data_IF_039815280861
#
_entry.id   IF_039815280861
#
_cell.length_a   1.000
_cell.length_b   1.000
_cell.length_c   1.000
_cell.angle_alpha   90.00
_cell.angle_beta   90.00
_cell.angle_gamma   90.00
#
_symmetry.space_group_name_H-M   'P 1'
#
loop_
_entity.id
_entity.type
_entity.pdbx_description
1 polymer ?
#
# COMPACT_ATOMS: atom_id res chain seq x y z
N UNK A 1 -17.64 36.44 33.72
CA UNK A 1 -16.10 36.87 33.32
C UNK A 1 -15.06 36.89 31.94
N UNK A 2 -15.35 38.59 31.61
CA UNK A 2 -14.77 38.97 30.76
C UNK A 2 -13.30 37.80 30.57
N UNK A 3 -13.19 37.67 29.35
CA UNK A 3 -12.10 36.66 28.70
C UNK A 3 -10.64 37.76 28.61
N UNK A 4 -10.90 39.51 28.38
CA UNK A 4 -10.21 39.90 28.00
C UNK A 4 -9.74 41.07 29.18
N UNK A 5 -8.97 41.39 29.28
CA UNK A 5 -8.37 42.70 30.65
C UNK A 5 -8.53 44.05 30.20
N UNK A 6 -8.72 44.18 28.78
CA UNK A 6 -8.34 45.48 28.24
C UNK A 6 -9.79 45.63 27.83
N UNK A 7 -10.38 46.65 26.90
CA UNK A 7 -11.68 47.45 26.13
C UNK A 7 -11.09 46.96 24.56
N UNK A 8 -12.07 46.27 24.13
CA UNK A 8 -12.12 45.94 22.41
C UNK A 8 -12.69 47.62 21.46
N UNK A 9 -11.72 48.02 21.09
CA UNK A 9 -12.17 49.38 20.67
C UNK A 9 -12.95 49.32 19.24
N UNK A 10 -12.78 47.58 18.65
CA UNK A 10 -13.33 47.55 17.20
C UNK A 10 -14.46 46.39 17.32
N UNK A 11 -14.67 46.19 16.42
CA UNK A 11 -15.94 45.15 16.31
C UNK A 11 -15.65 43.79 16.66
N UNK A 12 -14.84 43.36 16.15
CA UNK A 12 -14.01 42.27 16.36
C UNK A 12 -13.11 41.23 17.31
N UNK A 13 -12.74 40.66 17.68
CA UNK A 13 -11.96 39.99 18.65
C UNK A 13 -11.75 38.30 18.82
N UNK A 14 -10.33 37.85 18.31
CA UNK A 14 -10.18 36.57 18.18
C UNK A 14 -9.65 36.16 19.85
N UNK A 15 -10.42 34.99 20.45
CA UNK A 15 -9.98 33.83 21.36
C UNK A 15 -8.80 32.95 20.80
N UNK A 16 -7.81 33.26 21.41
CA UNK A 16 -6.55 32.55 21.43
C UNK A 16 -6.12 31.92 21.97
N UNK A 17 -7.08 31.71 23.13
CA UNK A 17 -6.94 30.57 24.38
C UNK A 17 -7.95 29.78 24.29
N UNK A 18 -8.63 28.95 22.94
CA UNK A 18 -9.15 28.00 22.58
C UNK A 18 -8.89 26.71 22.60
N UNK A 19 -8.99 25.52 23.74
CA UNK A 19 -8.38 24.24 23.74
C UNK A 19 -9.68 23.75 22.55
N UNK A 20 -8.69 22.83 21.66
CA UNK A 20 -9.42 21.80 20.76
C UNK A 20 -10.06 21.28 21.50
N UNK A 21 -11.70 20.45 20.36
CA UNK A 21 -12.59 19.65 20.68
C UNK A 21 -13.68 20.73 22.38
N UNK A 22 -13.28 21.76 22.64
CA UNK A 22 -13.73 22.62 23.67
C UNK A 22 -15.07 23.07 23.25
N UNK A 23 -16.21 23.04 23.36
CA UNK A 23 -17.58 23.97 23.11
C UNK A 23 -17.34 25.04 23.79
N UNK A 24 -17.10 26.31 23.55
CA UNK A 24 -16.80 27.65 23.72
C UNK A 24 -18.35 28.08 23.58
N UNK A 25 -19.05 28.90 24.00
CA UNK A 25 -20.14 30.47 23.95
C UNK A 25 -19.60 31.50 24.76
N UNK A 26 -19.79 32.25 23.51
CA UNK A 26 -19.29 33.70 23.41
C UNK A 26 -20.78 34.99 23.57
N UNK A 27 -20.80 36.16 24.66
CA UNK A 27 -21.76 36.88 24.68
C UNK A 27 -20.63 38.52 25.03
N UNK A 28 -20.93 39.62 23.79
CA UNK A 28 -20.10 40.59 24.26
C UNK A 28 -21.40 41.64 25.01
N UNK A 29 -20.75 42.60 25.71
CA UNK A 29 -21.32 43.44 26.24
C UNK A 29 -20.50 44.59 26.33
N UNK A 30 -21.30 45.98 25.94
CA UNK A 30 -20.74 47.13 25.79
C UNK A 30 -20.09 47.60 27.01
N UNK A 31 -19.41 48.44 27.12
CA UNK A 31 -18.87 49.29 28.19
C UNK A 31 -18.74 50.97 28.43
N UNK A 32 -20.00 51.47 29.04
CA UNK A 32 -20.53 52.61 29.12
C UNK A 32 -19.39 53.72 29.79
N UNK A 33 -19.00 54.90 29.36
CA UNK A 33 -18.09 56.16 29.77
C UNK A 33 -17.95 56.35 31.28
N UNK A 34 -19.38 55.69 31.74
CA UNK A 34 -19.12 55.43 33.72
C UNK A 34 -18.39 54.36 34.14
N UNK A 35 -18.16 53.78 33.27
CA UNK A 35 -17.44 51.92 33.36
C UNK A 35 -18.93 51.25 33.84
N UNK A 36 -19.80 51.19 33.57
CA UNK A 36 -21.26 50.03 33.68
C UNK A 36 -20.74 49.76 32.49
N UNK A 37 -21.32 48.24 32.50
CA UNK A 37 -21.64 47.30 31.40
C UNK A 37 -23.01 47.21 31.32
N UNK A 38 -23.67 47.35 29.85
CA UNK A 38 -24.81 46.88 29.43
C UNK A 38 -24.89 45.82 29.14
N UNK A 39 -26.31 45.45 28.54
CA UNK A 39 -27.00 44.06 27.95
C UNK A 39 -25.62 43.27 27.23
N UNK A 40 -25.82 42.13 27.44
CA UNK A 40 -25.21 40.71 26.83
C UNK A 40 -25.86 40.58 25.08
N UNK A 41 -25.05 40.54 24.02
CA UNK A 41 -25.54 40.51 22.77
C UNK A 41 -26.20 38.92 22.98
N UNK A 42 -26.48 38.89 21.71
CA UNK A 42 -27.28 37.00 21.56
C UNK A 42 -25.23 35.85 21.95
N UNK A 43 -25.81 34.97 22.41
CA UNK A 43 -25.12 33.67 22.34
C UNK A 43 -24.34 33.54 21.43
N UNK A 44 -23.37 33.45 20.84
CA UNK A 44 -22.47 32.01 20.07
C UNK A 44 -21.82 31.62 20.60
N UNK A 45 -22.04 29.97 19.51
CA UNK A 45 -21.37 28.66 20.19
C UNK A 45 -20.11 28.46 18.76
N UNK A 46 -19.32 27.77 19.59
CA UNK A 46 -18.37 27.51 18.43
C UNK A 46 -17.57 26.11 18.97
N UNK A 47 -17.19 25.29 18.33
CA UNK A 47 -15.60 24.00 18.51
C UNK A 47 -14.79 23.98 17.78
N UNK A 48 -13.62 24.37 18.08
CA UNK A 48 -12.46 24.10 17.49
C UNK A 48 -11.92 22.77 17.84
N UNK A 49 -12.63 22.12 16.83
CA UNK A 49 -12.06 20.60 16.41
C UNK A 49 -10.52 20.16 16.48
N UNK A 50 -9.76 19.20 16.97
CA UNK A 50 -8.91 18.58 16.89
C UNK A 50 -8.09 18.14 15.43
N UNK A 51 -6.79 18.85 15.21
CA UNK A 51 -6.59 18.02 13.66
C UNK A 51 -6.23 16.45 13.77
N UNK A 52 -6.46 15.52 13.63
CA UNK A 52 -6.33 14.39 13.44
C UNK A 52 -5.08 14.38 12.27
N UNK A 53 -3.34 13.97 12.82
CA UNK A 53 -3.00 13.70 11.36
C UNK A 53 -2.73 12.49 10.85
N UNK A 54 -3.37 12.33 9.16
CA UNK A 54 -3.28 11.05 8.59
C UNK A 54 -2.05 10.75 8.48
N UNK A 55 -1.28 9.43 8.00
CA UNK A 55 -0.45 9.20 7.35
C UNK A 55 -0.96 7.69 6.70
N UNK A 56 0.15 7.59 5.35
CA UNK A 56 -0.14 6.64 4.65
C UNK A 56 1.01 6.20 4.29
N UNK A 57 0.66 4.83 3.79
CA UNK A 57 2.76 4.23 3.22
C UNK A 57 2.43 2.62 2.72
N UNK A 58 2.99 2.38 1.48
CA UNK A 58 2.65 1.35 0.93
C UNK A 58 3.37 0.31 1.68
N UNK A 59 2.57 -0.84 1.49
CA UNK A 59 2.50 -2.38 2.48
C UNK A 59 2.51 -3.77 1.16
N UNK A 60 3.00 -4.89 1.56
CA UNK A 60 3.13 -5.81 0.59
C UNK A 60 1.98 -6.59 0.25
N UNK A 61 0.57 -6.09 0.72
CA UNK A 61 -1.04 -6.44 0.33
C UNK A 61 -1.74 -5.38 -0.13
N UNK A 62 -1.55 -4.50 0.60
CA UNK A 62 -2.43 -2.91 0.38
C UNK A 62 -1.53 -1.55 1.00
N UNK A 63 -2.39 -0.60 1.60
CA UNK A 63 -2.19 0.68 2.02
C UNK A 63 -1.93 0.84 3.67
N UNK A 64 -1.07 0.41 4.11
CA UNK A 64 -1.17 1.02 5.69
C UNK A 64 -1.46 2.26 6.10
N UNK A 65 -2.55 2.77 6.50
CA UNK A 65 -2.77 4.36 6.96
C UNK A 65 -3.00 4.25 8.73
N UNK A 66 -2.45 4.55 9.36
CA UNK A 66 -2.32 5.13 10.72
C UNK A 66 -2.23 7.05 10.85
N UNK A 67 -2.52 7.01 11.98
CA UNK A 67 -3.61 8.82 12.59
C UNK A 67 -2.85 8.32 14.02
N UNK A 68 -3.19 10.36 13.82
CA UNK A 68 -2.42 10.55 15.76
C UNK A 68 -4.16 10.65 16.48
N UNK A 69 -4.02 9.86 17.64
CA UNK A 69 -4.65 9.90 18.87
C UNK A 69 -5.28 11.24 19.00
N UNK A 70 -6.69 11.40 19.49
CA UNK A 70 -6.87 13.12 19.67
C UNK A 70 -7.25 13.07 20.79
N UNK A 71 -6.87 14.65 21.61
CA UNK A 71 -6.84 14.63 22.83
C UNK A 71 -8.07 14.55 24.16
N UNK A 72 -9.52 14.82 23.18
CA UNK A 72 -10.13 14.25 23.47
C UNK A 72 -11.09 12.72 22.94
N UNK A 73 -10.34 11.58 22.79
CA UNK A 73 -10.37 10.52 22.03
C UNK A 73 -11.85 9.94 22.61
N UNK A 74 -12.09 10.48 24.35
CA UNK A 74 -13.27 9.47 24.94
C UNK A 74 -14.48 9.98 23.95
N UNK A 75 -14.98 11.07 23.24
CA UNK A 75 -15.95 10.97 22.56
C UNK A 75 -15.84 10.38 21.27
N UNK A 76 -14.84 9.83 20.71
CA UNK A 76 -14.45 9.46 19.90
C UNK A 76 -15.08 7.83 19.33
N UNK A 77 -16.02 7.36 18.73
CA UNK A 77 -16.22 5.94 18.77
C UNK A 77 -15.52 5.37 17.98
N UNK A 78 -15.23 5.94 17.02
CA UNK A 78 -14.41 5.13 16.04
C UNK A 78 -14.05 6.40 14.93
N UNK A 79 -13.37 5.61 13.76
CA UNK A 79 -13.18 6.86 12.16
C UNK A 79 -13.83 6.48 11.50
N UNK A 80 -13.73 7.07 10.18
CA UNK A 80 -14.21 6.63 8.83
C UNK A 80 -12.68 7.11 7.97
N UNK A 81 -12.48 5.71 7.05
CA UNK A 81 -11.65 6.80 5.64
C UNK A 81 -12.42 6.65 4.50
N UNK A 82 -12.15 7.24 3.89
CA UNK A 82 -12.36 8.07 2.62
C UNK A 82 -11.30 7.84 1.60
N UNK A 83 -12.02 7.72 0.17
CA UNK A 83 -10.41 6.80 -0.82
C UNK A 83 -11.15 7.37 -2.00
N UNK A 84 -10.22 7.91 -2.74
CA UNK A 84 -10.67 8.24 -4.14
C UNK A 84 -9.05 7.82 -5.44
N UNK A 85 -9.16 7.62 -6.36
CA UNK A 85 -7.86 7.81 -7.14
C UNK A 85 -7.88 9.31 -8.01
N UNK A 86 -8.31 9.81 -7.38
CA UNK A 86 -8.27 11.40 -8.01
C UNK A 86 -8.37 12.59 -6.63
N UNK A 87 -6.68 13.13 -6.53
CA UNK A 87 -7.02 14.27 -5.62
C UNK A 87 -8.39 14.95 -5.58
N UNK A 88 -8.63 15.00 -3.85
CA UNK A 88 -9.79 16.40 -3.72
C UNK A 88 -11.44 15.55 -4.29
N UNK A 89 -11.17 14.15 -4.65
CA UNK A 89 -12.69 13.70 -4.89
C UNK A 89 -12.84 12.26 -3.95
N UNK A 90 -12.60 12.23 -3.09
CA UNK A 90 -12.80 11.30 -2.05
C UNK A 90 -14.38 10.80 -2.08
N UNK A 91 -14.86 9.80 -2.21
CA UNK A 91 -15.89 9.41 -1.96
C UNK A 91 -16.80 9.40 -1.22
N UNK A 92 -18.55 9.87 -0.51
CA UNK A 92 -18.74 10.09 0.05
C UNK A 92 -19.22 9.00 1.09
N UNK A 93 -19.05 8.25 0.74
CA UNK A 93 -18.92 6.61 1.56
C UNK A 93 -17.47 6.17 1.87
N UNK A 94 -17.50 6.08 3.10
CA UNK A 94 -16.30 4.92 3.93
C UNK A 94 -15.75 4.09 2.95
N UNK A 95 -14.66 3.35 3.23
CA UNK A 95 -14.04 2.35 2.29
C UNK A 95 -14.45 1.05 3.74
N UNK A 96 -15.18 1.60 4.74
CA UNK A 96 -15.26 0.55 5.87
C UNK A 96 -17.05 0.33 6.05
N UNK A 97 -17.64 -0.43 6.12
CA UNK A 97 -18.89 -0.59 6.44
C UNK A 97 -19.44 -0.42 8.17
N UNK A 98 -17.65 0.16 8.71
CA UNK A 98 -18.11 0.50 10.67
C UNK A 98 -17.29 1.26 10.90
N UNK A 99 -17.36 2.29 11.73
CA UNK A 99 -16.02 2.72 11.92
C UNK A 99 -15.21 2.12 12.86
N UNK A 100 -13.79 2.63 12.20
CA UNK A 100 -12.33 1.70 13.35
C UNK A 100 -12.06 2.34 14.33
N UNK A 101 -12.35 1.42 15.10
CA UNK A 101 -11.77 1.99 16.68
C UNK A 101 -10.34 2.05 16.92
N UNK A 102 -9.29 1.46 16.52
CA UNK A 102 -8.23 1.35 16.37
C UNK A 102 -7.62 3.21 15.68
N UNK A 103 -6.33 2.75 15.73
CA UNK A 103 -5.20 4.40 14.98
C UNK A 103 -4.76 3.72 13.73
N UNK A 104 -4.94 2.56 13.29
CA UNK A 104 -4.36 2.30 11.79
C UNK A 104 -5.33 1.36 11.39
N UNK A 105 -4.93 1.32 9.69
CA UNK A 105 -5.67 0.40 9.27
C UNK A 105 -5.38 0.31 7.88
N UNK A 106 -5.50 -0.87 7.34
CA UNK A 106 -4.95 -1.73 6.24
C UNK A 106 -5.85 -1.53 5.18
N UNK A 107 -5.65 -0.83 3.60
CA UNK A 107 -6.57 -0.74 2.59
C UNK A 107 -6.33 -1.91 1.90
N UNK A 108 -6.67 -3.09 1.72
CA UNK A 108 -6.44 -4.13 0.54
C UNK A 108 -7.08 -4.37 -0.33
N UNK A 109 -7.74 -3.31 -0.72
CA UNK A 109 -8.72 -3.68 -1.59
C UNK A 109 -8.40 -2.47 -3.07
N UNK A 110 -6.95 -2.83 -3.49
CA UNK A 110 -6.43 -1.89 -3.94
C UNK A 110 -5.21 -2.09 -5.04
N UNK A 111 -5.33 -1.70 -6.33
CA UNK A 111 -4.70 -1.74 -7.75
C UNK A 111 -3.09 -1.56 -7.46
N UNK A 112 -2.60 -2.16 -7.89
CA UNK A 112 -0.85 -1.91 -8.03
C UNK A 112 -0.89 -0.55 -9.02
N UNK A 113 0.67 -0.45 -8.69
CA UNK A 113 1.01 0.76 -9.46
C UNK A 113 0.06 2.01 -9.60
N UNK A 114 -0.98 2.32 -8.73
CA UNK A 114 -1.73 2.80 -8.29
C UNK A 114 -1.98 3.91 -7.48
N UNK A 115 -2.17 5.39 -7.64
CA UNK A 115 -1.98 6.76 -6.68
C UNK A 115 -3.33 6.52 -6.10
N UNK A 116 -3.46 6.43 -4.49
CA UNK A 116 -4.68 6.54 -4.23
C UNK A 116 -4.68 8.05 -3.03
N UNK A 117 -5.48 7.98 -2.92
CA UNK A 117 -5.67 9.58 -2.22
C UNK A 117 -6.96 9.30 -0.97
N UNK A 118 -6.70 9.63 0.11
CA UNK A 118 -6.94 9.18 1.33
C UNK A 118 -7.46 10.36 2.66
N UNK A 119 -8.55 10.77 2.71
CA UNK A 119 -9.06 11.51 4.24
C UNK A 119 -9.68 11.00 4.97
N UNK A 120 -9.58 11.10 6.22
CA UNK A 120 -10.50 10.59 7.61
C UNK A 120 -11.15 11.68 8.27
N UNK A 121 -12.26 10.87 8.88
CA UNK A 121 -13.51 11.83 9.63
C UNK A 121 -13.23 10.97 10.70
N UNK A 122 -13.48 11.20 11.96
CA UNK A 122 -14.42 11.35 13.37
C UNK A 122 -15.41 10.96 13.16
N UNK A 123 -15.62 9.69 13.71
CA UNK A 123 -17.08 9.10 14.53
C UNK A 123 -17.37 9.48 16.04
N UNK A 124 -18.24 10.88 16.18
CA UNK A 124 -18.65 11.18 17.59
C UNK A 124 -19.54 10.55 18.22
N UNK A 125 -19.72 10.20 19.60
CA UNK A 125 -20.77 9.29 20.19
C UNK A 125 -22.45 9.73 19.57
N UNK A 126 -22.12 11.07 19.23
CA UNK A 126 -23.76 11.44 18.63
C UNK A 126 -23.78 11.29 17.44
N UNK A 127 -22.92 10.59 16.78
CA UNK A 127 -23.43 10.00 15.14
C UNK A 127 -22.62 11.20 14.32
N UNK A 128 -21.94 12.21 14.74
CA UNK A 128 -21.71 13.51 13.91
C UNK A 128 -20.12 12.97 13.67
N UNK A 129 -19.89 13.55 12.67
CA UNK A 129 -18.42 13.91 12.05
C UNK A 129 -17.32 14.85 11.88
N UNK A 130 -16.43 14.67 12.42
CA UNK A 130 -15.56 15.95 12.36
C UNK A 130 -15.18 16.41 11.12
N UNK A 131 -14.29 17.53 10.67
CA UNK A 131 -13.66 17.59 9.68
C UNK A 131 -12.99 16.83 9.14
N UNK A 132 -12.67 16.62 7.70
CA UNK A 132 -11.76 15.48 6.94
C UNK A 132 -10.41 16.01 7.72
N UNK A 133 -9.17 15.08 7.38
CA UNK A 133 -8.08 15.17 7.86
C UNK A 133 -7.16 16.17 6.51
N UNK A 134 -6.57 16.47 6.65
CA UNK A 134 -5.55 17.01 5.30
C UNK A 134 -5.44 15.58 4.68
N UNK A 135 -5.58 15.77 3.10
CA UNK A 135 -5.12 14.43 2.00
C UNK A 135 -3.91 14.36 2.30
N UNK A 136 -3.94 12.59 2.24
CA UNK A 136 -2.44 11.88 2.25
C UNK A 136 -2.45 11.37 0.70
N UNK A 137 -1.34 11.01 -0.10
CA UNK A 137 -1.30 10.19 -1.22
C UNK A 137 -0.30 9.37 -0.87
N UNK A 138 -0.39 8.37 -1.62
CA UNK A 138 0.86 7.13 -1.77
C UNK A 138 -0.10 6.83 -3.21
N UNK A 139 1.21 5.90 -3.39
CA UNK A 139 1.35 4.79 -4.90
C UNK A 139 1.44 3.49 -4.71
N UNK A 140 0.26 3.00 -4.55
CA UNK A 140 0.55 1.26 -3.97
C UNK A 140 1.62 0.87 -5.12
N UNK A 141 2.61 0.47 -4.77
CA UNK A 141 3.88 -0.23 -5.27
C UNK A 141 4.33 -1.43 -4.37
N UNK A 142 3.66 -2.60 -4.06
CA UNK A 142 3.74 -3.76 -3.44
C UNK A 142 3.86 -4.83 -4.56
N UNK A 143 5.14 -5.80 -4.13
CA UNK A 143 5.93 -6.78 -4.68
C UNK A 143 4.00 -7.82 -5.83
N UNK A 144 4.97 -8.31 -6.54
CA UNK A 144 3.67 -9.25 -7.21
C UNK A 144 3.82 -10.59 -6.41
N UNK A 145 2.71 -11.30 -6.03
CA UNK A 145 2.77 -12.60 -5.23
C UNK A 145 2.52 -13.30 -6.65
N UNK A 146 2.89 -14.20 -7.03
CA UNK A 146 2.88 -15.40 -7.97
C UNK A 146 2.67 -16.51 -7.34
N UNK A 147 1.93 -17.20 -7.84
CA UNK A 147 1.83 -18.73 -7.30
C UNK A 147 2.03 -19.66 -8.08
N UNK A 148 2.69 -21.06 -8.22
CA UNK A 148 2.80 -22.01 -9.07
C UNK A 148 2.60 -23.08 -8.63
N UNK A 149 2.53 -24.13 -8.99
CA UNK A 149 2.33 -25.37 -8.52
C UNK A 149 2.98 -26.88 -9.50
N UNK A 150 3.30 -27.73 -8.91
CA UNK A 150 3.75 -28.74 -10.22
C UNK A 150 2.86 -29.26 -10.69
N UNK A 151 3.18 -29.62 -12.21
CA UNK A 151 2.17 -29.86 -12.96
C UNK A 151 0.98 -28.85 -13.28
N UNK A 152 1.08 -28.11 -13.18
CA UNK A 152 0.13 -26.70 -13.59
C UNK A 152 0.93 -26.11 -14.67
N UNK A 153 0.01 -26.21 -15.76
CA UNK A 153 0.35 -24.82 -16.97
C UNK A 153 0.19 -23.50 -16.72
N UNK A 154 -0.37 -23.29 -15.72
CA UNK A 154 -0.62 -22.04 -15.02
C UNK A 154 -0.21 -21.46 -14.37
N UNK A 155 0.26 -20.33 -14.21
CA UNK A 155 0.48 -19.48 -12.70
C UNK A 155 -0.83 -18.40 -12.13
N UNK A 156 -0.74 -17.79 -10.85
CA UNK A 156 -1.68 -17.06 -10.49
C UNK A 156 -0.72 -15.55 -9.76
N UNK A 157 -1.15 -14.60 -10.35
CA UNK A 157 -0.36 -13.09 -10.74
C UNK A 157 -1.44 -12.24 -9.83
N UNK A 158 -1.28 -12.19 -8.54
CA UNK A 158 -2.05 -11.38 -7.55
C UNK A 158 -3.95 -12.33 -7.81
N UNK A 159 -3.58 -13.24 -7.91
CA UNK A 159 -5.20 -14.06 -8.16
C UNK A 159 -5.24 -14.36 -9.42
N UNK A 160 -4.95 -13.55 -10.64
CA UNK A 160 -4.81 -13.48 -11.89
C UNK A 160 -4.52 -15.23 -12.33
N UNK A 161 -5.42 -16.01 -12.80
CA UNK A 161 -4.51 -17.52 -13.68
C UNK A 161 -4.17 -16.47 -14.98
N UNK A 162 -2.45 -17.03 -15.94
CA UNK A 162 -1.81 -16.85 -16.47
C UNK A 162 -1.24 -18.00 -17.01
N UNK A 163 -1.15 -18.38 -17.92
CA UNK A 163 -0.09 -19.64 -19.00
C UNK A 163 0.97 -19.22 -18.81
N UNK A 164 1.99 -20.21 -18.35
CA UNK A 164 3.35 -20.39 -18.01
C UNK A 164 4.53 -20.65 -19.25
N UNK A 165 3.78 -20.96 -20.45
CA UNK A 165 4.01 -20.91 -21.83
C UNK A 165 2.73 -20.96 -22.80
N UNK A 166 2.37 -20.06 -23.00
CA UNK A 166 0.93 -19.82 -24.05
C UNK A 166 0.85 -20.10 -24.71
N UNK A 167 -0.13 -21.18 -25.11
CA UNK A 167 -0.70 -22.12 -26.01
C UNK A 167 0.72 -23.67 -26.31
N UNK A 168 1.33 -24.20 -25.50
CA UNK A 168 2.58 -24.93 -25.10
C UNK A 168 2.14 -25.96 -24.74
N UNK A 169 1.62 -25.88 -24.00
CA UNK A 169 0.82 -26.61 -22.92
C UNK A 169 1.95 -27.05 -21.64
N UNK A 170 3.34 -26.33 -21.75
CA UNK A 170 4.36 -26.77 -20.81
C UNK A 170 3.57 -27.06 -19.22
N UNK A 171 4.32 -27.52 -18.53
CA UNK A 171 3.65 -27.53 -17.14
C UNK A 171 5.36 -27.39 -16.14
N UNK A 172 4.91 -26.57 -14.88
CA UNK A 172 6.12 -26.72 -13.96
C UNK A 172 6.56 -28.29 -13.62
N UNK A 173 7.38 -28.52 -13.68
CA UNK A 173 7.88 -30.04 -13.34
C UNK A 173 9.31 -29.78 -12.01
N UNK A 174 9.25 -30.53 -11.44
CA UNK A 174 10.25 -31.15 -10.68
C UNK A 174 11.53 -31.95 -11.31
N UNK A 175 12.55 -31.26 -11.73
CA UNK A 175 13.61 -32.41 -11.94
C UNK A 175 14.69 -32.19 -10.68
N UNK A 176 15.80 -33.38 -10.51
CA UNK A 176 16.61 -33.04 -9.70
C UNK A 176 16.39 -32.59 -8.21
N UNK A 177 15.17 -32.54 -8.20
CA UNK A 177 14.74 -32.22 -6.75
C UNK A 177 14.44 -30.55 -6.79
N UNK A 178 14.61 -30.33 -7.89
CA UNK A 178 14.85 -28.97 -8.11
C UNK A 178 12.87 -28.62 -9.23
N UNK A 179 12.28 -26.76 -9.02
CA UNK A 179 11.48 -27.03 -9.81
C UNK A 179 12.17 -25.76 -11.15
N UNK A 180 10.93 -26.46 -12.31
CA UNK A 180 11.86 -26.21 -13.24
C UNK A 180 10.57 -25.52 -14.40
N UNK A 181 10.59 -24.22 -15.03
CA UNK A 181 9.68 -23.77 -16.36
C UNK A 181 10.06 -22.85 -17.49
N UNK A 182 9.36 -23.02 -18.08
CA UNK A 182 9.88 -21.82 -19.14
C UNK A 182 9.78 -20.72 -18.61
N UNK A 183 11.07 -19.60 -18.33
CA UNK A 183 11.04 -18.60 -16.84
C UNK A 183 10.15 -17.25 -17.89
N UNK A 184 10.12 -17.15 -19.12
CA UNK A 184 10.02 -15.72 -19.58
C UNK A 184 8.65 -15.57 -19.21
N UNK A 185 7.64 -16.28 -19.12
CA UNK A 185 6.24 -15.62 -19.17
C UNK A 185 5.86 -15.20 -17.40
N UNK A 186 7.05 -15.26 -16.20
CA UNK A 186 7.40 -15.47 -15.04
C UNK A 186 8.24 -14.13 -15.18
N UNK A 187 9.32 -13.60 -15.65
CA UNK A 187 10.07 -12.85 -15.47
C UNK A 187 9.18 -11.60 -16.18
N UNK A 188 8.36 -11.40 -17.24
CA UNK A 188 7.86 -10.62 -17.56
C UNK A 188 6.50 -10.15 -17.30
N UNK A 189 5.84 -10.75 -16.47
CA UNK A 189 5.13 -11.00 -15.46
C UNK A 189 5.77 -10.14 -14.07
N UNK A 190 6.81 -9.79 -13.80
CA UNK A 190 7.78 -9.83 -12.58
C UNK A 190 8.13 -7.71 -13.31
N UNK A 191 7.77 -7.61 -14.53
CA UNK A 191 8.36 -6.46 -15.14
C UNK A 191 9.77 -6.65 -16.02
N UNK A 192 10.30 -7.75 -16.20
CA UNK A 192 11.93 -8.33 -16.56
C UNK A 192 11.34 -8.69 -18.05
N UNK A 193 12.83 -8.65 -18.48
CA UNK A 193 13.02 -9.27 -20.08
C UNK A 193 13.57 -10.56 -20.25
N UNK A 194 13.58 -11.43 -21.18
CA UNK A 194 14.74 -12.49 -21.50
C UNK A 194 14.68 -12.51 -22.97
N UNK A 195 16.19 -12.75 -22.79
CA UNK A 195 16.38 -12.87 -24.58
C UNK A 195 17.28 -14.71 -24.44
N UNK A 196 17.28 -14.94 -25.90
CA UNK A 196 17.57 -16.20 -26.07
C UNK A 196 18.55 -16.01 -27.33
N UNK A 197 20.15 -16.37 -26.95
CA UNK A 197 20.76 -16.18 -27.97
C UNK A 197 20.91 -17.84 -28.42
N UNK A 198 20.65 -17.93 -29.78
CA UNK A 198 20.79 -19.14 -30.69
C UNK A 198 22.15 -20.20 -30.29
N UNK A 199 23.04 -18.99 -30.88
CA UNK A 199 24.79 -19.64 -31.09
C UNK A 199 25.67 -20.07 -29.74
N UNK A 200 25.08 -19.23 -29.01
CA UNK A 200 25.84 -19.66 -27.75
C UNK A 200 25.25 -20.68 -26.55
N UNK A 201 23.36 -21.11 -27.19
CA UNK A 201 22.66 -21.44 -26.28
C UNK A 201 22.71 -20.63 -24.45
N UNK A 202 22.42 -19.83 -24.83
CA UNK A 202 22.28 -18.92 -23.73
C UNK A 202 21.14 -18.15 -23.44
N UNK A 203 20.53 -18.03 -22.47
CA UNK A 203 19.44 -17.64 -21.76
C UNK A 203 20.11 -15.66 -20.79
N UNK A 204 19.39 -15.06 -21.28
CA UNK A 204 19.43 -13.49 -20.63
C UNK A 204 18.70 -13.11 -19.49
N UNK A 205 18.66 -13.12 -18.39
CA UNK A 205 17.29 -12.10 -17.82
C UNK A 205 17.74 -11.31 -17.24
N UNK A 206 16.59 -10.18 -17.27
CA UNK A 206 17.11 -8.96 -16.95
C UNK A 206 15.71 -8.79 -15.47
N UNK A 207 15.60 -8.15 -14.45
CA UNK A 207 14.92 -7.61 -13.63
C UNK A 207 15.10 -6.34 -12.92
N UNK A 208 15.03 -5.26 -13.27
CA UNK A 208 15.11 -4.00 -12.24
C UNK A 208 16.37 -3.64 -12.46
N UNK A 209 18.12 -3.74 -11.66
CA UNK A 209 19.06 -3.61 -11.95
C UNK A 209 20.02 -4.87 -11.65
N UNK A 210 19.17 -5.82 -11.89
CA UNK A 210 19.74 -7.44 -12.07
C UNK A 210 20.25 -7.95 -13.32
N UNK A 211 20.87 -8.72 -13.40
CA UNK A 211 21.25 -9.73 -14.90
C UNK A 211 21.49 -11.61 -14.56
N UNK A 212 20.91 -11.81 -14.74
CA UNK A 212 21.45 -13.33 -14.85
C UNK A 212 21.48 -13.82 -16.14
N UNK A 213 22.92 -14.39 -16.10
CA UNK A 213 22.74 -15.29 -17.68
C UNK A 213 23.07 -16.39 -17.74
N UNK A 214 22.58 -17.34 -18.17
CA UNK A 214 22.65 -18.92 -18.08
C UNK A 214 22.73 -19.45 -19.17
N UNK A 215 23.94 -20.60 -19.39
CA UNK A 215 24.22 -21.15 -20.64
C UNK A 215 23.55 -22.89 -20.27
N UNK A 216 22.81 -23.14 -21.81
CA UNK A 216 22.32 -25.21 -21.42
C UNK A 216 23.39 -25.79 -21.29
N UNK A 217 23.29 -26.76 -20.09
CA UNK A 217 23.71 -27.81 -19.37
C UNK A 217 25.30 -27.58 -19.01
N UNK A 218 25.27 -26.36 -18.46
CA UNK A 218 26.06 -25.72 -17.69
C UNK A 218 25.79 -24.97 -16.39
N UNK A 219 26.05 -25.61 -15.35
CA UNK A 219 26.06 -25.19 -14.17
C UNK A 219 26.74 -23.95 -13.40
N UNK A 220 27.42 -23.19 -14.02
CA UNK A 220 27.83 -21.74 -13.89
C UNK A 220 26.89 -20.53 -14.60
N UNK A 221 26.38 -20.21 -13.87
CA UNK A 221 25.55 -18.59 -14.19
C UNK A 221 26.24 -17.67 -13.54
N UNK A 222 25.89 -16.41 -14.77
CA UNK A 222 26.78 -15.29 -14.57
C UNK A 222 25.93 -14.26 -13.63
N UNK A 223 25.87 -14.19 -12.37
CA UNK A 223 24.55 -13.23 -12.42
C UNK A 223 25.67 -11.56 -11.59
N UNK A 224 25.35 -10.54 -12.50
CA UNK A 224 25.89 -9.25 -12.35
C UNK A 224 27.18 -9.16 -12.30
N UNK A 225 27.68 -10.08 -13.65
CA UNK A 225 28.77 -9.88 -13.59
C UNK A 225 30.10 -11.01 -13.11
N UNK A 226 29.26 -11.73 -12.02
CA UNK A 226 30.07 -12.80 -11.01
C UNK A 226 29.36 -13.85 -11.50
N UNK A 227 30.61 -14.97 -11.60
CA UNK A 227 30.33 -16.44 -11.86
C UNK A 227 29.45 -17.30 -10.50
N UNK A 228 28.42 -17.98 -10.47
CA UNK A 228 27.90 -18.38 -9.42
C UNK A 228 27.56 -19.59 -9.92
N UNK A 229 27.81 -20.88 -8.97
CA UNK A 229 27.13 -22.63 -9.38
C UNK A 229 25.89 -22.32 -8.95
N UNK A 230 25.05 -23.24 -9.98
CA UNK A 230 23.58 -23.90 -9.45
C UNK A 230 23.79 -25.21 -9.56
N UNK A 231 23.36 -25.85 -8.46
CA UNK A 231 23.22 -27.48 -8.06
C UNK A 231 22.50 -28.06 -9.15
N UNK A 232 21.60 -27.47 -10.05
CA UNK A 232 21.22 -28.36 -11.59
C UNK A 232 21.60 -27.64 -12.84
N UNK A 233 21.63 -27.71 -13.89
CA UNK A 233 21.63 -26.71 -15.20
C UNK A 233 20.42 -26.86 -16.10
N UNK A 234 20.15 -25.91 -16.48
CA UNK A 234 19.30 -25.48 -17.43
C UNK A 234 19.21 -26.53 -18.64
N UNK A 235 17.95 -26.94 -19.28
CA UNK A 235 18.24 -27.72 -20.12
C UNK A 235 17.04 -27.39 -21.12
N UNK A 236 16.68 -27.99 -22.05
CA UNK A 236 15.79 -28.16 -23.50
C UNK A 236 14.81 -28.56 -22.90
N UNK A 237 13.68 -29.14 -22.90
CA UNK A 237 13.04 -30.25 -22.70
C UNK A 237 12.92 -31.18 -23.88
N UNK A 238 12.00 -32.07 -24.01
CA UNK A 238 11.36 -33.48 -25.14
C UNK A 238 10.22 -32.72 -26.05
N UNK A 239 9.76 -31.30 -25.43
CA UNK A 239 8.82 -30.41 -26.30
C UNK A 239 9.59 -28.82 -26.81
N UNK A 240 11.59 -29.22 -26.46
CA UNK A 240 12.00 -28.10 -27.47
C UNK A 240 11.76 -26.60 -26.39
N UNK A 241 11.85 -26.94 -25.30
CA UNK A 241 11.80 -25.88 -24.36
C UNK A 241 12.62 -25.55 -23.20
N UNK A 242 12.94 -24.12 -23.25
CA UNK A 242 14.00 -24.00 -22.36
C UNK A 242 13.63 -23.71 -20.58
N UNK A 243 14.17 -25.24 -20.02
CA UNK A 243 13.66 -24.92 -18.54
C UNK A 243 14.71 -24.19 -17.54
N UNK A 244 14.74 -23.66 -16.99
CA UNK A 244 15.40 -22.81 -16.14
C UNK A 244 15.30 -23.13 -14.52
N UNK A 245 16.14 -23.19 -13.69
CA UNK A 245 16.12 -23.62 -12.14
C UNK A 245 15.53 -22.20 -11.43
N UNK A 246 13.97 -22.67 -11.21
CA UNK A 246 13.42 -21.41 -10.76
C UNK A 246 14.01 -20.41 -9.56
N UNK A 247 14.19 -21.57 -8.21
CA UNK A 247 14.41 -20.72 -6.71
C UNK A 247 15.73 -20.17 -7.28
N UNK A 248 16.61 -20.46 -8.05
CA UNK A 248 18.23 -20.19 -8.07
C UNK A 248 17.55 -18.27 -8.81
N UNK A 249 17.11 -18.36 -9.68
CA UNK A 249 16.84 -17.04 -10.54
C UNK A 249 15.45 -16.22 -9.81
N UNK A 250 14.96 -16.50 -8.75
CA UNK A 250 14.04 -15.63 -8.16
C UNK A 250 15.01 -14.99 -6.83
N UNK A 251 15.76 -16.01 -5.92
CA UNK A 251 16.59 -15.60 -4.89
C UNK A 251 17.50 -14.35 -5.59
N UNK A 252 18.27 -14.72 -6.85
CA UNK A 252 19.32 -13.36 -7.34
C UNK A 252 18.63 -12.20 -7.96
N UNK A 253 17.46 -12.58 -8.30
CA UNK A 253 16.54 -10.96 -8.30
C UNK A 253 15.68 -10.52 -6.69
N UNK A 254 16.72 -11.12 -5.68
CA UNK A 254 16.21 -10.13 -4.53
C UNK A 254 14.88 -10.53 -4.49
N UNK A 255 13.93 -11.73 -4.47
CA UNK A 255 12.75 -12.01 -4.62
C UNK A 255 12.97 -12.94 -3.50
N UNK A 256 11.39 -12.83 -2.71
CA UNK A 256 11.28 -14.07 -2.03
C UNK A 256 10.53 -15.26 -2.40
N UNK A 257 11.23 -16.47 -2.71
CA UNK A 257 10.19 -17.60 -2.58
C UNK A 257 10.33 -19.02 -1.66
N UNK A 258 8.96 -18.91 -1.28
CA UNK A 258 8.34 -20.22 -0.24
C UNK A 258 8.29 -21.49 -0.94
N UNK A 259 8.13 -22.57 -0.50
CA UNK A 259 7.68 -23.75 -0.91
C UNK A 259 6.82 -24.73 0.35
N UNK A 260 5.09 -24.85 -0.05
CA UNK A 260 5.01 -26.08 0.51
C UNK A 260 4.88 -27.29 -0.50
N UNK A 261 5.78 -28.41 0.39
CA UNK A 261 5.67 -29.90 -0.14
C UNK A 261 4.27 -30.34 0.02
N UNK A 262 3.50 -30.02 0.66
CA UNK A 262 1.96 -30.87 0.78
C UNK A 262 1.48 -30.79 -0.61
N UNK A 263 1.73 -29.29 -0.49
CA UNK A 263 0.79 -28.98 -2.26
C UNK A 263 1.34 -28.75 -3.35
N UNK A 264 2.82 -29.02 -3.44
CA UNK A 264 3.83 -28.66 -4.45
C UNK A 264 3.72 -27.64 -4.68
N UNK A 265 3.35 -26.35 -4.32
CA UNK A 265 3.36 -25.14 -4.20
C UNK A 265 4.63 -23.89 -4.21
N UNK A 266 4.67 -23.42 -5.42
CA UNK A 266 5.89 -22.75 -5.03
C UNK A 266 5.18 -20.94 -4.91
N UNK A 267 5.37 -20.38 -4.00
CA UNK A 267 4.70 -18.57 -3.76
C UNK A 267 5.77 -17.88 -4.08
N UNK A 268 6.55 -16.91 -4.62
CA UNK A 268 7.05 -15.81 -5.02
C UNK A 268 6.36 -14.51 -4.67
N UNK A 269 7.07 -13.84 -3.88
CA UNK A 269 6.80 -11.93 -3.49
C UNK A 269 7.93 -11.52 -3.84
N UNK A 270 7.61 -10.73 -4.73
CA UNK A 270 8.47 -9.46 -5.39
C UNK A 270 8.99 -8.52 -4.70
N UNK A 271 9.47 -7.60 -4.70
CA UNK A 271 9.84 -6.74 -3.98
C UNK A 271 9.09 -4.99 -4.67
#
# INVERSE_FOLDING_TARGET
>A
TPITDFYIEGTSYTDKNIKTDTKYYYVVKPVYKDKTLGHASNEVEVILKSSIILSAKAANDGIDLSWSKPQNASEIIGYNIYRSTRSGKQSNTPITDFPIVGISYTDKNIDNNQTYYYILKAVYKDKTLSEPTAEVSVESNFGKTIVLQVGSKYMHVNGKKIEIDPGKGTEVVIKNGRTFLPIRALIENMGGEVEWNQSEQKVSLYLNKHKIYFWIGNKTAKVDGVNKETDVEPYISDTNRTMLPLRFIIENFDCKVDWDGLTQKVTIKTN
#
